data_IF_067377608498
#
_entry.id   IF_067377608498
#
_cell.length_a   1.000
_cell.length_b   1.000
_cell.length_c   1.000
_cell.angle_alpha   90.00
_cell.angle_beta   90.00
_cell.angle_gamma   90.00
#
_symmetry.space_group_name_H-M   'P 1'
#
loop_
_entity.id
_entity.type
_entity.pdbx_description
1 polymer ?
#
# COMPACT_ATOMS: atom_id res chain seq x y z
N UNK A 1 15.59 -20.86 22.61
CA UNK A 1 15.96 -21.71 20.91
C UNK A 1 14.15 -21.77 20.60
N UNK A 2 14.23 -21.73 19.48
CA UNK A 2 12.94 -22.10 18.95
C UNK A 2 13.20 -23.67 18.76
N UNK A 3 12.57 -24.29 18.95
CA UNK A 3 12.42 -25.86 18.14
C UNK A 3 11.85 -25.39 16.45
N UNK A 4 13.11 -26.65 15.87
CA UNK A 4 12.83 -26.56 14.31
C UNK A 4 11.82 -26.52 14.22
N UNK A 5 10.56 -27.92 14.62
CA UNK A 5 9.37 -28.06 14.43
C UNK A 5 8.88 -26.69 14.28
N UNK A 6 8.63 -25.82 15.37
CA UNK A 6 7.83 -24.25 15.38
C UNK A 6 8.63 -23.72 13.97
N UNK A 7 9.77 -23.71 13.68
CA UNK A 7 10.44 -22.93 12.56
C UNK A 7 9.47 -23.57 11.30
N UNK A 8 9.55 -24.70 11.22
CA UNK A 8 8.73 -25.23 10.01
C UNK A 8 7.45 -24.91 9.77
N UNK A 9 6.51 -25.08 11.04
CA UNK A 9 5.28 -24.22 11.05
C UNK A 9 4.89 -23.09 10.88
N UNK A 10 5.91 -22.25 10.93
CA UNK A 10 5.48 -20.67 10.91
C UNK A 10 5.86 -20.52 9.77
N UNK A 11 7.46 -21.15 9.01
CA UNK A 11 7.27 -21.05 7.10
C UNK A 11 6.03 -21.72 6.61
N UNK A 12 5.87 -22.41 6.60
CA UNK A 12 4.43 -23.25 5.73
C UNK A 12 3.03 -22.59 5.85
N UNK A 13 3.13 -21.70 7.51
CA UNK A 13 1.83 -20.92 7.19
C UNK A 13 2.10 -19.59 6.96
N UNK A 14 3.20 -19.14 6.69
CA UNK A 14 3.64 -17.81 5.89
C UNK A 14 3.83 -18.29 4.07
N UNK A 15 4.53 -19.21 3.98
CA UNK A 15 4.26 -19.65 2.69
C UNK A 15 2.67 -20.09 1.92
N UNK A 16 1.94 -20.94 2.99
CA UNK A 16 0.19 -20.88 2.31
C UNK A 16 -0.32 -19.59 2.19
N UNK A 17 -0.17 -18.59 3.02
CA UNK A 17 -1.02 -17.25 2.95
C UNK A 17 -0.48 -16.62 2.11
N UNK A 18 0.84 -16.61 1.59
CA UNK A 18 1.81 -15.93 0.57
C UNK A 18 0.84 -16.18 -0.83
N UNK A 19 0.49 -18.09 -1.14
CA UNK A 19 -0.21 -18.41 -1.83
C UNK A 19 -1.76 -18.04 -2.28
N UNK A 20 -2.08 -17.81 -0.76
CA UNK A 20 -3.65 -17.34 -0.45
C UNK A 20 -3.94 -16.41 -1.26
N UNK A 21 -3.10 -15.06 -0.54
CA UNK A 21 -3.05 -13.56 -0.81
C UNK A 21 -2.63 -13.25 -2.45
N UNK A 22 -1.81 -13.83 -2.85
CA UNK A 22 -1.98 -13.82 -4.23
C UNK A 22 -2.41 -14.08 -5.29
N UNK A 23 -3.14 -15.62 -4.89
CA UNK A 23 -4.56 -16.07 -5.47
C UNK A 23 -5.72 -14.68 -5.09
N UNK A 24 -6.18 -14.76 -4.00
CA UNK A 24 -7.26 -13.56 -4.01
C UNK A 24 -7.13 -12.54 -4.55
N UNK A 25 -5.44 -11.53 -4.51
CA UNK A 25 -5.25 -10.67 -5.32
C UNK A 25 -5.46 -10.64 -6.86
N UNK A 26 -4.49 -11.79 -7.43
CA UNK A 26 -5.28 -11.83 -8.75
C UNK A 26 -6.23 -12.15 -9.55
N UNK A 27 -7.43 -11.91 -8.83
CA UNK A 27 -8.23 -12.11 -9.10
C UNK A 27 -9.29 -10.97 -9.29
N UNK A 28 -8.93 -9.95 -8.35
CA UNK A 28 -9.87 -8.65 -8.14
C UNK A 28 -8.57 -7.16 -8.34
N UNK A 29 -7.54 -7.75 -8.38
CA UNK A 29 -6.50 -6.52 -8.80
C UNK A 29 -4.96 -6.96 -9.43
N UNK A 30 -5.19 -7.18 -11.07
CA UNK A 30 -4.25 -7.97 -11.09
C UNK A 30 -2.77 -6.89 -11.43
N UNK A 31 -3.33 -5.74 -11.60
CA UNK A 31 -1.84 -4.82 -11.83
C UNK A 31 -1.35 -4.06 -10.44
N UNK A 32 -2.33 -4.22 -9.51
CA UNK A 32 -1.49 -4.19 -8.01
C UNK A 32 -0.35 -5.08 -7.73
N UNK A 33 -1.08 -6.25 -7.82
CA UNK A 33 -0.30 -7.53 -7.78
C UNK A 33 1.71 -7.01 -8.64
N UNK A 34 0.85 -7.18 -9.70
CA UNK A 34 2.40 -6.69 -10.84
C UNK A 34 3.43 -5.64 -10.20
N UNK A 35 2.98 -4.92 -9.48
CA UNK A 35 3.49 -3.32 -8.88
C UNK A 35 4.46 -3.92 -7.67
N UNK A 36 3.93 -5.02 -6.94
CA UNK A 36 4.32 -5.06 -5.22
C UNK A 36 5.60 -6.36 -6.24
N UNK A 37 5.91 -7.02 -7.27
CA UNK A 37 6.00 -8.07 -7.97
C UNK A 37 7.20 -7.40 -8.58
N UNK A 38 7.51 -6.85 -8.78
CA UNK A 38 8.13 -5.30 -9.56
C UNK A 38 8.87 -5.16 -8.65
N UNK A 39 8.19 -4.07 -7.74
CA UNK A 39 9.24 -3.25 -6.87
C UNK A 39 9.81 -4.25 -5.76
N UNK A 40 9.52 -5.53 -5.27
CA UNK A 40 10.02 -6.45 -4.75
C UNK A 40 10.97 -7.26 -5.46
N UNK A 41 11.14 -7.48 -6.51
CA UNK A 41 12.18 -7.87 -7.80
C UNK A 41 13.32 -7.26 -7.61
N UNK A 42 13.23 -6.07 -7.74
CA UNK A 42 13.96 -4.90 -8.20
C UNK A 42 14.95 -4.66 -6.71
N UNK A 43 14.07 -4.58 -5.71
CA UNK A 43 14.77 -4.33 -4.57
C UNK A 43 15.80 -5.39 -4.06
N UNK A 44 15.41 -6.97 -4.52
CA UNK A 44 16.13 -8.25 -4.14
C UNK A 44 17.58 -7.94 -5.67
N UNK A 45 17.12 -7.31 -6.50
CA UNK A 45 18.22 -7.41 -7.32
C UNK A 45 19.03 -5.92 -7.44
N UNK A 46 18.78 -4.71 -6.78
CA UNK A 46 19.83 -4.10 -6.27
C UNK A 46 20.30 -3.98 -5.43
N UNK A 47 19.55 -4.94 -4.39
CA UNK A 47 20.47 -4.85 -3.17
C UNK A 47 21.67 -6.57 -3.41
N UNK A 48 21.34 -7.06 -4.05
CA UNK A 48 22.36 -8.05 -4.14
C UNK A 48 22.98 -7.88 -5.56
N UNK A 49 23.32 -6.99 -6.05
CA UNK A 49 24.29 -6.46 -6.85
C UNK A 49 25.21 -4.97 -6.03
N UNK A 50 24.51 -4.30 -5.56
CA UNK A 50 25.00 -3.22 -4.17
C UNK A 50 26.13 -3.87 -3.42
N UNK A 51 25.38 -5.28 -2.80
CA UNK A 51 26.51 -5.81 -1.68
C UNK A 51 27.61 -6.81 -2.15
N UNK A 52 27.33 -7.42 -3.71
CA UNK A 52 28.34 -7.92 -4.28
C UNK A 52 29.78 -7.13 -4.50
N UNK A 53 28.94 -6.04 -5.31
CA UNK A 53 30.30 -4.60 -5.32
C UNK A 53 30.64 -4.19 -4.68
N UNK A 54 30.10 -4.61 -3.24
CA UNK A 54 30.70 -3.66 -1.87
C UNK A 54 31.82 -4.98 -1.30
N UNK A 55 31.13 -5.74 -1.71
CA UNK A 55 32.49 -6.83 -0.86
C UNK A 55 33.50 -6.77 -1.90
N UNK A 56 33.49 -6.90 -3.35
CA UNK A 56 34.67 -6.43 -4.14
C UNK A 56 35.75 -5.66 -4.16
N UNK A 57 34.97 -4.81 -3.44
CA UNK A 57 35.86 -3.48 -3.29
C UNK A 57 36.16 -3.40 -1.65
N UNK A 58 36.20 -4.20 -0.87
CA UNK A 58 36.07 -4.61 0.15
C UNK A 58 35.36 -3.71 1.04
N UNK A 59 34.58 -2.76 1.15
CA UNK A 59 33.40 -1.80 1.85
C UNK A 59 32.88 -2.54 2.85
N UNK A 60 32.60 -4.10 2.56
CA UNK A 60 31.85 -4.80 3.60
C UNK A 60 32.95 -5.92 3.78
N UNK A 61 33.22 -6.76 4.86
CA UNK A 61 34.07 -7.62 5.77
C UNK A 61 33.44 -9.01 5.68
N UNK A 62 34.17 -10.00 6.03
CA UNK A 62 33.54 -11.38 6.10
C UNK A 62 32.63 -11.35 7.16
N UNK A 63 32.42 -10.45 8.00
CA UNK A 63 31.41 -10.77 9.08
C UNK A 63 30.04 -9.93 8.96
N UNK A 64 30.44 -8.76 7.71
CA UNK A 64 29.34 -8.01 7.24
C UNK A 64 28.79 -6.66 8.04
N UNK A 65 30.40 -6.11 8.41
CA UNK A 65 30.98 -5.06 8.80
C UNK A 65 30.82 -4.01 7.67
N UNK A 66 30.53 -2.58 7.82
CA UNK A 66 30.56 -1.67 6.94
C UNK A 66 32.26 -1.06 7.23
N UNK A 67 32.69 -0.73 5.53
CA UNK A 67 34.49 -0.47 5.93
C UNK A 67 34.41 0.58 4.98
N UNK A 68 35.46 2.18 5.47
CA UNK A 68 35.51 3.26 5.04
C UNK A 68 33.77 3.99 4.47
N UNK A 69 34.52 4.94 3.97
CA UNK A 69 33.54 5.91 3.62
C UNK A 69 32.46 5.25 2.48
N UNK A 70 32.82 4.71 1.63
CA UNK A 70 31.70 3.66 1.48
C UNK A 70 30.80 3.15 1.70
N UNK A 71 31.58 2.03 2.63
CA UNK A 71 30.73 0.98 3.52
C UNK A 71 29.38 2.31 4.54
N UNK A 72 30.30 3.11 5.12
CA UNK A 72 29.53 4.12 5.71
C UNK A 72 28.14 4.70 5.25
N UNK A 73 28.33 4.75 3.68
CA UNK A 73 27.22 5.31 3.17
C UNK A 73 26.24 4.40 2.82
N UNK A 74 26.84 3.17 2.54
CA UNK A 74 25.89 1.69 2.49
C UNK A 74 25.17 1.59 3.73
N UNK A 75 25.65 1.58 5.02
CA UNK A 75 25.09 1.58 6.06
C UNK A 75 24.02 2.28 6.68
N UNK A 76 24.24 3.98 6.06
CA UNK A 76 23.40 4.75 6.26
C UNK A 76 21.99 4.76 5.36
N UNK A 77 22.40 4.32 3.99
CA UNK A 77 21.80 3.80 2.67
C UNK A 77 20.16 2.71 3.20
N UNK A 78 21.58 1.67 4.14
CA UNK A 78 20.47 0.69 4.83
C UNK A 78 19.27 0.94 5.42
N UNK A 79 19.83 1.59 6.62
CA UNK A 79 19.49 2.29 7.60
C UNK A 79 18.17 3.18 7.10
N UNK A 80 18.60 3.90 6.66
CA UNK A 80 17.63 4.80 5.95
C UNK A 80 16.39 4.38 5.30
N UNK A 81 16.31 3.02 4.60
CA UNK A 81 15.64 2.05 3.39
C UNK A 81 15.04 1.17 4.17
N UNK A 82 15.37 0.71 5.31
CA UNK A 82 15.02 -0.10 6.70
C UNK A 82 14.14 0.63 7.80
N UNK A 83 14.39 1.64 8.18
CA UNK A 83 13.58 2.59 9.30
C UNK A 83 12.04 3.01 8.70
N UNK A 84 11.30 2.21 8.66
CA UNK A 84 9.89 2.17 8.40
C UNK A 84 8.82 2.98 9.22
N UNK A 85 9.63 3.17 10.61
CA UNK A 85 9.09 3.68 11.38
C UNK A 85 8.89 5.43 11.17
N UNK A 86 9.92 5.86 10.60
CA UNK A 86 10.36 6.96 10.28
C UNK A 86 9.76 7.26 8.93
N UNK A 87 9.42 6.61 7.79
CA UNK A 87 8.79 6.59 6.93
C UNK A 87 7.19 6.70 7.10
N UNK A 88 7.01 6.15 7.72
CA UNK A 88 5.21 5.80 7.90
C UNK A 88 4.95 6.86 8.66
N UNK A 89 5.99 7.62 9.29
CA UNK A 89 5.62 8.89 10.08
C UNK A 89 5.90 10.43 9.30
N UNK A 90 6.50 10.11 8.32
CA UNK A 90 6.68 11.13 7.27
C UNK A 90 5.69 11.44 6.59
N UNK A 91 5.35 10.05 5.89
CA UNK A 91 3.86 9.99 5.46
C UNK A 91 2.46 10.42 5.79
N UNK A 92 2.05 9.51 6.82
CA UNK A 92 1.44 10.35 8.40
C UNK A 92 1.43 12.10 7.78
N UNK A 93 2.80 12.37 8.23
CA UNK A 93 2.65 13.83 8.28
C UNK A 93 2.25 14.64 6.83
N UNK A 94 2.70 14.22 5.81
CA UNK A 94 2.73 14.83 4.42
C UNK A 94 0.75 14.60 4.12
N UNK A 95 0.08 12.95 4.87
CA UNK A 95 -1.32 13.16 4.51
C UNK A 95 -1.98 14.07 5.14
N UNK A 96 -1.59 14.68 6.39
CA UNK A 96 -1.81 15.41 7.34
C UNK A 96 -1.92 16.67 6.93
N UNK A 97 -0.65 17.11 6.61
CA UNK A 97 -0.25 18.56 6.16
C UNK A 97 -0.96 19.07 4.72
N UNK A 98 -1.71 17.81 4.39
CA UNK A 98 -2.21 17.98 2.28
C UNK A 98 -3.75 18.11 3.51
N UNK A 99 -4.30 17.01 3.91
CA UNK A 99 -5.91 17.06 4.37
C UNK A 99 -5.93 17.49 5.28
N UNK A 100 -5.39 18.31 6.28
CA UNK A 100 -6.43 19.00 7.12
C UNK A 100 -6.36 20.40 6.78
N UNK A 101 -5.76 20.88 6.19
CA UNK A 101 -6.18 22.49 5.38
C UNK A 101 -7.10 22.30 4.60
N UNK A 102 -7.15 21.02 3.58
CA UNK A 102 -8.39 20.90 2.80
C UNK A 102 -9.75 20.85 3.70
N UNK A 103 -9.82 20.24 5.01
CA UNK A 103 -10.56 19.99 6.12
C UNK A 103 -11.32 21.05 6.41
N UNK A 104 -10.03 21.64 7.01
CA UNK A 104 -10.67 22.94 7.66
C UNK A 104 -10.97 24.06 6.70
N UNK A 105 -10.70 24.33 5.30
CA UNK A 105 -10.69 25.49 4.32
C UNK A 105 -12.47 24.79 4.24
N UNK A 106 -12.73 23.66 4.05
CA UNK A 106 -14.31 23.41 3.84
C UNK A 106 -15.21 23.34 5.18
N UNK A 107 -14.74 23.17 6.31
CA UNK A 107 -15.75 23.64 7.11
C UNK A 107 -15.84 25.24 7.42
N UNK A 108 -14.76 26.11 7.32
CA UNK A 108 -14.75 27.10 7.09
C UNK A 108 -15.69 27.91 5.75
N UNK A 109 -15.62 27.36 4.96
CA UNK A 109 -16.05 27.96 3.64
C UNK A 109 -17.61 27.59 3.70
N UNK A 110 -18.00 26.20 3.93
CA UNK A 110 -18.81 25.40 4.54
C UNK A 110 -20.00 26.83 5.50
N UNK A 111 -19.66 27.01 6.67
CA UNK A 111 -20.54 28.20 7.07
C UNK A 111 -21.07 28.89 6.40
N UNK A 112 -20.30 29.52 5.04
CA UNK A 112 -21.02 30.93 4.31
C UNK A 112 -21.71 29.57 2.95
N UNK A 113 -21.53 28.44 2.65
CA UNK A 113 -22.23 28.03 1.89
C UNK A 113 -21.90 27.83 0.80
N UNK A 114 -20.71 27.81 0.50
CA UNK A 114 -19.69 27.98 -0.83
C UNK A 114 -18.47 27.03 -0.68
N UNK A 115 -18.67 25.86 0.78
CA UNK A 115 -17.69 24.81 -0.05
C UNK A 115 -17.85 24.31 -1.40
N UNK A 116 -16.64 23.97 -1.54
CA UNK A 116 -16.42 22.60 -2.55
C UNK A 116 -15.63 21.64 -2.13
N UNK A 117 -15.91 20.43 -2.57
CA UNK A 117 -15.56 18.62 -2.34
C UNK A 117 -14.34 18.87 -2.26
N UNK A 118 -13.95 18.17 -1.01
CA UNK A 118 -12.01 17.79 -0.88
C UNK A 118 -11.74 17.36 -2.12
N UNK A 119 -10.70 17.70 -3.47
CA UNK A 119 -10.46 17.56 -4.57
C UNK A 119 -9.70 16.94 -4.49
N UNK A 120 -8.39 16.92 -3.42
CA UNK A 120 -7.24 16.00 -3.14
C UNK A 120 -7.56 14.61 -2.25
N UNK A 121 -8.12 14.98 -0.99
CA UNK A 121 -8.18 13.96 0.26
C UNK A 121 -8.15 12.21 -0.82
N UNK A 122 -9.08 12.11 -1.39
CA UNK A 122 -9.14 11.07 -2.30
C UNK A 122 -7.47 10.34 -2.71
N UNK A 123 -7.21 11.31 -4.03
CA UNK A 123 -5.98 11.32 -4.27
C UNK A 123 -4.70 11.39 -3.23
N UNK A 124 -4.37 12.11 -2.25
CA UNK A 124 -3.61 11.96 -1.31
C UNK A 124 -3.61 10.83 -0.43
N UNK A 125 -5.05 10.46 -0.32
CA UNK A 125 -4.98 8.73 0.64
C UNK A 125 -4.44 7.51 -0.28
N UNK A 126 -4.93 7.66 -1.49
CA UNK A 126 -4.12 6.46 -2.12
C UNK A 126 -2.78 6.81 -2.51
N UNK A 127 -2.43 7.73 -2.82
CA UNK A 127 -0.77 7.95 -2.62
C UNK A 127 -0.38 7.66 -1.06
N UNK A 128 -0.75 7.90 -0.12
CA UNK A 128 -0.34 7.45 1.19
C UNK A 128 -0.12 5.87 1.08
N UNK A 129 -1.54 5.29 0.73
CA UNK A 129 -1.73 3.74 1.06
C UNK A 129 -0.42 3.02 -0.08
N UNK A 130 -0.50 3.61 -1.51
CA UNK A 130 0.78 2.69 -2.14
C UNK A 130 1.80 3.33 -1.67
N UNK A 131 2.50 4.57 -0.44
CA UNK A 131 3.68 5.14 -0.58
C UNK A 131 4.07 3.68 0.83
N UNK A 132 2.95 3.32 1.72
CA UNK A 132 3.31 2.38 2.88
C UNK A 132 3.41 1.09 2.00
N UNK A 133 2.66 0.74 0.72
CA UNK A 133 2.27 -0.82 0.62
C UNK A 133 3.83 -0.94 -0.23
N UNK A 134 4.43 0.38 -1.16
CA UNK A 134 5.71 0.07 -1.08
C UNK A 134 7.01 0.21 -0.12
N UNK A 135 6.78 0.58 0.69
CA UNK A 135 8.03 0.62 1.55
C UNK A 135 7.70 -0.54 2.10
N UNK A 136 6.83 -1.10 2.82
CA UNK A 136 6.87 -2.89 3.14
C UNK A 136 7.58 -3.84 1.89
N UNK A 137 7.08 -3.31 0.44
CA UNK A 137 7.32 -4.09 -0.11
C UNK A 137 9.02 -4.28 -0.57
N UNK A 138 9.44 -3.51 -0.82
CA UNK A 138 11.13 -2.98 -0.56
C UNK A 138 11.76 -3.38 0.44
N UNK A 139 11.36 -2.54 1.71
CA UNK A 139 12.21 -3.27 2.59
C UNK A 139 12.13 -5.07 2.77
N UNK A 140 11.17 -5.88 2.47
CA UNK A 140 10.93 -7.16 2.74
C UNK A 140 12.57 -7.60 0.88
N UNK A 141 12.29 -6.99 0.11
CA UNK A 141 13.28 -7.88 -0.66
C UNK A 141 14.57 -7.55 -0.45
N UNK A 142 14.69 -6.30 0.45
CA UNK A 142 16.06 -6.17 0.82
C UNK A 142 16.66 -7.32 1.96
N UNK A 143 15.68 -7.41 3.04
CA UNK A 143 16.04 -8.70 3.75
C UNK A 143 15.78 -10.15 3.12
N UNK A 144 15.18 -10.43 2.47
CA UNK A 144 15.15 -11.39 1.45
C UNK A 144 16.70 -11.41 0.51
N UNK A 145 17.15 -10.49 -0.20
CA UNK A 145 18.55 -10.44 -0.82
C UNK A 145 19.64 -10.84 0.52
N UNK A 146 19.43 -10.20 1.31
CA UNK A 146 20.49 -10.10 2.65
C UNK A 146 20.24 -11.87 3.63
N UNK A 147 18.62 -12.67 3.28
CA UNK A 147 19.14 -14.04 4.02
C UNK A 147 19.14 -14.57 2.84
N UNK A 148 19.26 -14.57 1.61
CA UNK A 148 19.60 -15.81 0.44
C UNK A 148 21.46 -15.10 0.26
N UNK A 149 21.93 -13.92 0.47
CA UNK A 149 23.46 -13.82 0.85
C UNK A 149 23.91 -14.29 1.65
N UNK A 150 23.22 -14.29 2.96
CA UNK A 150 23.85 -14.78 3.71
C UNK A 150 23.78 -16.77 4.27
N UNK A 151 22.53 -16.96 3.52
CA UNK A 151 22.48 -18.65 3.13
C UNK A 151 23.57 -19.14 2.26
N UNK A 152 23.99 -18.34 1.67
CA UNK A 152 25.06 -18.70 0.43
C UNK A 152 26.64 -18.55 0.76
N UNK A 153 26.37 -17.91 2.39
CA UNK A 153 27.43 -17.37 2.72
C UNK A 153 28.75 -16.36 2.41
N UNK A 154 27.98 -15.64 1.34
CA UNK A 154 28.81 -14.25 0.87
C UNK A 154 29.10 -13.53 1.67
N UNK A 155 28.46 -13.32 3.19
CA UNK A 155 28.99 -12.35 4.29
C UNK A 155 28.28 -13.25 5.81
N UNK A 156 29.02 -12.85 7.06
CA UNK A 156 28.32 -13.44 7.69
C UNK A 156 27.01 -13.10 8.44
N UNK A 157 25.60 -13.20 8.29
CA UNK A 157 24.33 -12.77 8.76
C UNK A 157 24.14 -13.88 9.93
N UNK A 158 24.10 -13.10 11.21
CA UNK A 158 23.23 -14.01 12.19
C UNK A 158 22.23 -13.52 12.07
N UNK A 159 21.32 -14.77 11.53
CA UNK A 159 19.99 -15.18 12.02
C UNK A 159 19.37 -14.83 10.79
N UNK A 160 19.94 -15.34 9.56
CA UNK A 160 19.17 -15.69 8.24
C UNK A 160 18.07 -15.95 7.83
N UNK A 161 17.75 -17.04 8.86
CA UNK A 161 16.41 -18.11 8.11
C UNK A 161 15.06 -16.57 8.90
N UNK A 162 15.53 -16.40 10.56
CA UNK A 162 14.27 -14.89 11.04
C UNK A 162 14.69 -14.12 9.95
N UNK A 163 15.57 -13.33 9.10
CA UNK A 163 15.60 -12.51 8.40
C UNK A 163 14.46 -13.15 6.80
N UNK A 164 14.75 -14.50 7.17
CA UNK A 164 14.14 -14.47 5.62
C UNK A 164 11.89 -14.37 5.96
N UNK A 165 11.76 -14.82 7.70
CA UNK A 165 10.69 -14.79 7.93
C UNK A 165 9.78 -13.82 7.95
N UNK A 166 10.95 -12.46 8.22
CA UNK A 166 10.39 -11.25 8.50
C UNK A 166 10.26 -10.66 6.97
N UNK A 167 11.10 -11.15 6.06
CA UNK A 167 10.94 -10.48 4.64
C UNK A 167 9.81 -11.16 4.15
N UNK A 168 9.31 -12.38 4.46
CA UNK A 168 7.95 -13.22 4.56
C UNK A 168 6.67 -12.12 4.74
N UNK A 169 6.83 -12.08 6.07
CA UNK A 169 5.74 -11.16 6.85
C UNK A 169 5.64 -9.84 6.36
N UNK A 170 6.87 -8.83 6.15
CA UNK A 170 6.54 -8.11 5.39
C UNK A 170 5.63 -8.19 4.05
N UNK A 171 6.15 -8.95 3.11
CA UNK A 171 5.71 -9.11 1.99
C UNK A 171 4.27 -9.56 2.01
N UNK A 172 3.55 -10.23 3.06
CA UNK A 172 2.23 -10.36 3.30
C UNK A 172 1.53 -9.54 3.66
N UNK A 173 2.03 -8.38 4.89
CA UNK A 173 1.56 -7.22 5.23
C UNK A 173 1.53 -6.23 4.11
N UNK A 174 2.31 -6.30 2.74
CA UNK A 174 2.26 -5.39 1.71
C UNK A 174 0.66 -5.90 0.86
N UNK A 175 0.87 -7.12 0.44
CA UNK A 175 -0.59 -7.96 -0.15
C UNK A 175 -1.70 -7.36 0.79
N UNK A 176 -1.61 -7.94 2.10
CA UNK A 176 -2.32 -7.35 3.02
C UNK A 176 -3.42 -6.11 2.83
N UNK A 177 -2.62 -5.13 2.81
CA UNK A 177 -3.06 -3.45 2.76
C UNK A 177 -3.24 -3.29 1.54
N UNK A 178 -2.58 -3.86 0.42
CA UNK A 178 -3.09 -3.51 -0.75
C UNK A 178 -4.68 -3.83 -1.35
N UNK A 179 -4.76 -5.32 -0.39
CA UNK A 179 -6.18 -6.05 -0.56
C UNK A 179 -7.32 -4.99 0.75
N UNK A 180 -6.74 -4.74 1.59
CA UNK A 180 -7.79 -4.21 2.44
C UNK A 180 -7.96 -2.23 1.94
N UNK A 181 -6.85 -2.07 1.44
CA UNK A 181 -7.26 -0.65 0.52
C UNK A 181 -8.06 -0.82 -0.59
N UNK A 182 -8.33 -1.55 -1.02
CA UNK A 182 -9.21 -1.81 -2.76
C UNK A 182 -10.63 -2.42 -2.25
N UNK A 183 -10.69 -3.27 -1.40
CA UNK A 183 -12.15 -3.52 -0.83
C UNK A 183 -12.46 -2.55 0.09
N UNK A 184 -11.75 -1.95 1.00
CA UNK A 184 -12.29 -0.66 1.92
C UNK A 184 -12.46 0.42 1.05
N UNK A 185 -12.69 0.52 -0.37
CA UNK A 185 -13.31 1.83 -1.48
C UNK A 185 -14.50 0.77 -1.53
N UNK A 186 -14.79 -0.27 -1.48
CA UNK A 186 -15.94 -0.97 -1.77
C UNK A 186 -17.07 -1.17 -0.67
N UNK A 187 -16.29 -1.59 0.21
CA UNK A 187 -16.93 -1.64 2.19
C UNK A 187 -17.29 -0.20 2.03
N UNK A 188 -16.36 1.25 1.91
CA UNK A 188 -16.73 1.74 2.86
C UNK A 188 -18.11 2.19 1.68
N UNK A 189 -18.31 2.18 0.43
CA UNK A 189 -19.71 2.58 -0.57
C UNK A 189 -20.64 1.72 0.29
N UNK A 190 -20.32 0.51 0.35
CA UNK A 190 -21.38 -0.34 1.02
C UNK A 190 -22.14 0.35 2.10
N UNK A 191 -20.96 0.27 3.04
CA UNK A 191 -21.07 0.53 4.53
C UNK A 191 -22.12 1.79 4.34
N UNK A 192 -21.50 2.93 3.56
CA UNK A 192 -22.46 4.23 3.20
C UNK A 192 -24.16 4.48 2.89
N UNK A 193 -24.19 3.31 2.04
CA UNK A 193 -25.32 3.12 1.29
C UNK A 193 -25.97 2.39 2.21
N UNK A 194 -25.95 1.51 2.86
CA UNK A 194 -25.90 0.75 4.00
C UNK A 194 -26.32 1.49 5.38
N UNK A 195 -25.50 2.25 5.53
CA UNK A 195 -25.97 3.22 7.10
C UNK A 195 -27.02 4.32 6.73
N UNK A 196 -26.70 4.56 5.27
CA UNK A 196 -28.09 5.62 4.69
C UNK A 196 -29.37 5.15 4.80
N UNK A 197 -29.65 3.30 4.62
CA UNK A 197 -30.72 2.46 4.49
C UNK A 197 -31.37 2.32 6.05
N UNK A 198 -30.46 1.93 7.01
CA UNK A 198 -30.31 1.58 7.94
C UNK A 198 -30.77 2.13 8.91
N UNK A 199 -30.12 3.98 9.16
CA UNK A 199 -30.07 5.00 10.07
C UNK A 199 -30.29 6.35 9.20
N UNK A 200 -31.08 5.85 8.58
CA UNK A 200 -31.80 7.53 7.72
C UNK A 200 -31.58 8.85 8.66
N UNK A 201 -32.02 8.80 10.20
CA UNK A 201 -31.72 9.67 11.05
C UNK A 201 -30.36 10.05 11.28
N UNK A 202 -29.53 9.52 11.75
CA UNK A 202 -28.17 9.84 11.64
C UNK A 202 -27.14 9.98 10.50
N UNK A 203 -27.70 9.47 8.98
CA UNK A 203 -27.10 10.06 8.39
C UNK A 203 -27.72 11.72 7.32
N UNK A 204 -29.10 11.03 7.89
CA UNK A 204 -29.96 13.01 7.15
C UNK A 204 -29.08 13.90 7.47
N UNK A 205 -28.80 14.17 8.70
CA UNK A 205 -28.44 15.72 9.05
C UNK A 205 -26.86 15.85 9.14
N UNK A 206 -26.46 15.29 8.70
CA UNK A 206 -24.85 14.89 7.97
C UNK A 206 -25.07 15.26 6.63
N UNK A 207 -25.88 14.48 5.79
CA UNK A 207 -26.29 15.08 4.06
C UNK A 207 -26.85 16.61 3.94
N UNK A 208 -27.81 16.96 5.16
CA UNK A 208 -28.05 18.11 5.03
C UNK A 208 -27.08 19.34 5.49
N UNK A 209 -25.66 18.89 6.36
CA UNK A 209 -24.87 19.50 6.79
C UNK A 209 -24.17 19.53 5.32
N UNK A 210 -24.05 19.07 4.88
CA UNK A 210 -22.71 19.07 3.56
C UNK A 210 -23.94 19.68 2.31
N UNK A 211 -25.37 19.28 2.50
CA UNK A 211 -26.06 20.41 1.12
C UNK A 211 -25.80 21.75 1.68
N UNK A 212 -26.00 22.08 2.70
CA UNK A 212 -25.73 23.34 3.27
C UNK A 212 -24.80 24.14 3.11
N UNK A 213 -23.64 23.25 3.22
CA UNK A 213 -21.94 24.01 2.91
C UNK A 213 -21.90 24.12 1.29
N UNK A 214 -22.54 22.97 0.58
CA UNK A 214 -22.15 23.44 -0.94
C UNK A 214 -23.54 24.67 -1.40
N UNK A 215 -24.17 24.58 -0.79
CA UNK A 215 -25.82 25.33 -1.42
C UNK A 215 -25.45 26.50 -2.11
N UNK A 216 -24.42 27.43 -2.26
CA UNK A 216 -23.78 28.80 -3.26
C UNK A 216 -22.97 28.09 -4.34
N UNK A 217 -22.50 26.68 -4.59
CA UNK A 217 -21.43 26.15 -5.46
C UNK A 217 -22.71 26.25 -6.68
N UNK A 218 -22.90 26.98 -7.53
CA UNK A 218 -23.37 27.07 -9.16
C UNK A 218 -23.21 25.93 -9.79
N UNK A 219 -24.32 24.98 -9.67
CA UNK A 219 -23.82 23.40 -9.64
C UNK A 219 -22.90 23.22 -11.71
N UNK A 220 -21.88 23.04 -11.78
CA UNK A 220 -21.65 23.09 -13.14
C UNK A 220 -22.07 21.70 -14.05
N UNK A 221 -23.16 22.40 -14.04
CA UNK A 221 -24.20 21.48 -15.12
C UNK A 221 -24.02 22.06 -16.48
N UNK A 222 -23.05 22.01 -16.70
CA UNK A 222 -22.40 22.39 -18.20
C UNK A 222 -21.51 21.75 -18.77
N UNK A 223 -21.06 20.61 -17.88
CA UNK A 223 -19.52 20.05 -18.18
C UNK A 223 -18.99 18.83 -18.08
N UNK A 224 -20.38 18.32 -17.09
CA UNK A 224 -20.41 17.07 -17.04
C UNK A 224 -21.26 15.74 -17.17
N UNK A 225 -21.95 16.44 -18.56
CA UNK A 225 -22.72 14.87 -19.11
C UNK A 225 -21.62 13.36 -18.74
N UNK A 226 -21.90 13.21 -17.59
CA UNK A 226 -21.98 11.38 -17.33
C UNK A 226 -22.06 10.49 -17.81
N UNK A 227 -21.49 9.85 -19.18
CA UNK A 227 -22.66 8.94 -19.90
C UNK A 227 -23.34 7.65 -18.88
N UNK A 228 -24.68 8.37 -18.71
CA UNK A 228 -25.14 6.95 -18.55
C UNK A 228 -24.83 5.58 -19.54
N UNK A 229 -24.00 5.03 -18.66
CA UNK A 229 -24.33 3.38 -19.22
C UNK A 229 -25.50 2.91 -20.07
N UNK A 230 -25.91 2.98 -21.39
CA UNK A 230 -26.82 2.86 -21.92
C UNK A 230 -27.43 1.18 -21.37
N UNK A 231 -28.33 1.04 -20.48
CA UNK A 231 -28.80 0.17 -20.21
C UNK A 231 -30.06 -0.33 -20.95
N UNK A 232 -30.33 0.39 -22.23
CA UNK A 232 -30.95 0.11 -23.47
C UNK A 232 -30.79 -0.92 -24.46
N UNK A 233 -29.18 -1.43 -23.96
CA UNK A 233 -29.19 -2.31 -25.22
C UNK A 233 -28.95 -3.30 -24.39
N UNK A 234 -29.56 -4.27 -24.03
CA UNK A 234 -29.79 -5.39 -23.47
C UNK A 234 -30.76 -6.07 -23.87
N UNK A 235 -32.38 -5.58 -24.24
CA UNK A 235 -33.26 -6.02 -24.59
C UNK A 235 -33.45 -6.84 -26.10
N UNK A 236 -32.79 -6.51 -26.95
CA UNK A 236 -32.93 -7.36 -28.52
C UNK A 236 -32.46 -8.37 -28.74
N UNK A 237 -32.15 -9.41 -28.00
CA UNK A 237 -31.34 -10.52 -28.70
C UNK A 237 -32.42 -11.48 -27.69
N UNK A 238 -33.12 -11.97 -28.09
CA UNK A 238 -34.39 -13.04 -27.81
C UNK A 238 -33.96 -14.03 -29.11
N UNK A 239 -33.64 -15.52 -28.78
CA UNK A 239 -33.23 -16.19 -29.46
C UNK A 239 -34.09 -16.93 -29.96
N UNK A 240 -34.05 -17.12 -31.26
CA UNK A 240 -34.83 -17.40 -32.58
C UNK A 240 -34.75 -18.82 -31.98
N UNK A 241 -35.24 -19.52 -31.74
CA UNK A 241 -36.22 -21.14 -32.16
C UNK A 241 -36.14 -21.88 -33.45
N UNK A 242 -34.93 -22.51 -33.71
CA UNK A 242 -34.90 -23.39 -34.79
C UNK A 242 -34.57 -25.01 -34.55
#
# INVERSE_FOLDING_TARGET
MFSYGAFILICMLQVGSLILSNWLIARTQPTGLRVIWYFFSLSVVLTAEIALHARYVNAINEHGQFLGDYGHLLEFGLHFMSDLNTDILVFLGILVAVILPQLLSYVMSGLFGVASMPVFAGRSAAIFAWAVIKSFTVCSGIWFAISIMGSMRVFSVPNYPGMLLLSALLLLIAFGMLWSYEEGKIALCEIFYGAYRRWPHLIHPLLITHRWFIRREESPVAAFEIPLPDLQSKTSDAPETR
#
